data_IF_990189138267
#
_entry.id   IF_990189138267
#
_cell.length_a   1.000
_cell.length_b   1.000
_cell.length_c   1.000
_cell.angle_alpha   90.00
_cell.angle_beta   90.00
_cell.angle_gamma   90.00
#
_symmetry.space_group_name_H-M   'P 1'
#
loop_
_entity.id
_entity.type
_entity.pdbx_description
1 polymer ?
#
# COMPACT_ATOMS: atom_id res chain seq x y z
N UNK A 1 9.86 16.73 3.14
CA UNK A 1 10.50 16.14 2.12
C UNK A 1 9.37 15.33 0.83
N UNK A 2 8.71 15.93 0.00
CA UNK A 2 8.20 14.38 -0.72
C UNK A 2 9.07 13.29 -1.44
N UNK A 3 8.17 12.48 -1.39
CA UNK A 3 9.18 10.85 -1.75
C UNK A 3 8.69 10.78 -3.38
N UNK A 4 10.06 10.31 -3.94
CA UNK A 4 10.21 10.14 -5.57
C UNK A 4 10.51 9.19 -6.11
N UNK A 5 10.09 8.23 -6.70
CA UNK A 5 10.48 7.69 -7.94
C UNK A 5 12.17 7.63 -7.91
N UNK A 6 13.14 6.62 -7.36
CA UNK A 6 14.10 6.41 -7.22
C UNK A 6 15.08 6.32 -5.54
N UNK A 7 14.00 6.92 -5.13
CA UNK A 7 14.81 6.92 -3.45
C UNK A 7 13.98 5.99 -2.72
N UNK A 8 15.43 5.90 -1.80
CA UNK A 8 14.94 4.67 -1.05
C UNK A 8 13.79 4.70 -0.18
N UNK A 9 12.76 3.67 -0.05
CA UNK A 9 11.47 4.03 0.74
C UNK A 9 11.71 3.90 2.45
N UNK A 10 11.38 4.93 3.06
CA UNK A 10 11.50 4.93 4.32
C UNK A 10 10.88 3.79 5.09
N UNK A 11 11.69 3.23 6.13
CA UNK A 11 11.27 1.67 6.86
C UNK A 11 9.90 2.44 7.68
N UNK A 12 9.26 0.87 7.86
CA UNK A 12 8.16 1.33 8.54
C UNK A 12 7.86 -0.23 9.60
N UNK A 13 7.28 0.15 10.63
CA UNK A 13 6.67 -1.53 11.46
C UNK A 13 5.20 -1.11 11.72
N UNK A 14 4.42 -2.08 11.28
CA UNK A 14 2.75 -1.59 11.49
C UNK A 14 2.34 -3.06 11.84
N UNK A 15 1.15 -2.94 12.46
CA UNK A 15 0.22 -4.28 12.83
C UNK A 15 -0.47 -4.16 11.67
N UNK A 16 -0.68 -5.68 10.91
CA UNK A 16 -1.89 -5.94 10.31
C UNK A 16 -3.01 -6.26 10.69
N UNK A 17 -4.14 -6.35 10.45
CA UNK A 17 -5.46 -7.22 10.71
C UNK A 17 -5.71 -8.23 11.41
N UNK A 18 -4.50 -8.93 11.45
CA UNK A 18 -4.55 -10.38 12.30
C UNK A 18 -3.39 -9.78 13.30
N UNK A 19 -3.29 -8.45 13.73
CA UNK A 19 -2.40 -8.15 14.62
C UNK A 19 -1.15 -8.41 14.73
N UNK A 20 -0.68 -8.81 13.87
CA UNK A 20 0.73 -9.27 13.35
C UNK A 20 1.43 -8.39 13.13
N UNK A 21 2.88 -8.22 13.11
CA UNK A 21 3.92 -6.89 12.63
C UNK A 21 4.00 -7.00 11.73
N UNK A 22 4.34 -6.20 10.12
CA UNK A 22 5.38 -5.90 9.29
C UNK A 22 6.30 -5.15 9.55
N UNK A 23 7.33 -5.31 9.14
CA UNK A 23 8.30 -4.42 8.84
C UNK A 23 9.39 -4.48 6.90
N UNK A 24 8.88 -3.65 6.56
CA UNK A 24 9.15 -3.16 5.32
C UNK A 24 10.59 -3.79 5.30
N UNK A 25 11.65 -3.01 6.06
CA UNK A 25 13.26 -3.54 5.47
C UNK A 25 13.58 -5.52 5.60
N UNK A 26 12.68 -5.93 6.27
CA UNK A 26 12.68 -7.56 6.21
C UNK A 26 12.19 -8.00 5.05
N UNK A 27 11.38 -7.15 4.03
CA UNK A 27 11.98 -7.79 2.39
C UNK A 27 12.86 -7.16 1.36
N UNK A 28 13.51 -6.35 1.89
CA UNK A 28 14.69 -6.25 1.05
C UNK A 28 15.72 -6.59 1.05
N UNK A 29 16.53 -7.01 -0.51
CA UNK A 29 16.83 -8.26 -0.75
C UNK A 29 16.17 -9.49 -1.31
N UNK A 30 14.50 -9.42 -1.16
CA UNK A 30 13.53 -10.64 -1.03
C UNK A 30 12.44 -10.62 -2.13
N UNK A 31 11.93 -9.56 -1.89
CA UNK A 31 10.67 -9.95 -2.47
C UNK A 31 10.31 -7.65 -2.88
N UNK A 32 9.68 -7.66 -3.92
CA UNK A 32 9.30 -6.53 -4.37
C UNK A 32 8.44 -5.90 -3.58
N UNK A 33 7.86 -4.98 -3.56
CA UNK A 33 6.68 -4.33 -2.26
C UNK A 33 5.73 -3.63 -3.10
N UNK A 34 4.40 -4.24 -3.07
CA UNK A 34 3.28 -3.11 -3.23
C UNK A 34 2.55 -2.46 -2.17
N UNK A 35 2.83 -1.48 -1.90
CA UNK A 35 1.40 -0.60 -0.80
C UNK A 35 0.60 -0.07 -1.82
N UNK A 36 -0.76 -0.44 -1.24
CA UNK A 36 -1.86 -0.26 -1.68
C UNK A 36 -2.35 0.97 -0.52
N UNK A 37 -2.37 2.12 -1.00
CA UNK A 37 -2.82 3.43 0.06
C UNK A 37 -4.60 3.47 0.11
N UNK A 38 -5.09 3.66 0.94
CA UNK A 38 -6.29 3.70 0.74
C UNK A 38 -7.14 4.96 1.85
N UNK A 39 -7.92 5.57 1.36
CA UNK A 39 -8.47 6.34 2.71
C UNK A 39 -9.11 5.93 3.63
N UNK A 40 -10.15 5.28 3.41
CA UNK A 40 -10.76 4.66 4.71
C UNK A 40 -11.56 3.15 3.88
N UNK A 41 -11.63 2.48 5.28
CA UNK A 41 -12.67 0.86 4.94
C UNK A 41 -13.15 1.19 4.63
N UNK A 42 -14.27 0.33 3.66
CA UNK A 42 -15.84 0.55 3.80
C UNK A 42 -16.40 1.70 3.09
N UNK A 43 -15.74 2.82 2.26
CA UNK A 43 -15.73 3.42 1.43
C UNK A 43 -15.80 2.83 -0.05
N UNK A 44 -16.35 3.65 -0.78
CA UNK A 44 -17.01 3.02 -2.67
C UNK A 44 -15.29 3.27 -3.09
N UNK A 45 -14.98 3.95 -3.45
CA UNK A 45 -13.45 3.94 -4.13
C UNK A 45 -12.23 2.97 -3.20
N UNK A 46 -12.74 3.20 -2.38
CA UNK A 46 -11.08 2.03 -1.84
C UNK A 46 -11.85 0.73 -1.78
N UNK A 47 -13.04 0.36 -1.58
CA UNK A 47 -13.52 -0.96 -2.06
C UNK A 47 -13.15 -1.24 -3.58
N UNK A 48 -13.22 -0.47 -4.52
CA UNK A 48 -12.91 -0.79 -5.76
C UNK A 48 -11.89 -1.10 -6.12
N UNK A 49 -10.37 -0.27 -5.14
CA UNK A 49 -9.02 0.00 -5.51
C UNK A 49 -8.68 -1.90 -4.87
N UNK A 50 -9.44 -1.94 -3.76
CA UNK A 50 -8.72 -3.02 -3.03
C UNK A 50 -8.97 -4.52 -3.93
N UNK A 51 -10.46 -4.57 -4.34
CA UNK A 51 -11.06 -5.29 -5.12
C UNK A 51 -9.97 -6.00 -6.02
N UNK A 52 -9.28 -4.50 -7.02
CA UNK A 52 -8.38 -4.89 -7.94
C UNK A 52 -7.45 -5.10 -7.74
N UNK A 53 -7.07 -5.10 -6.42
CA UNK A 53 -5.61 -5.65 -6.19
C UNK A 53 -5.92 -6.84 -6.34
N UNK A 54 -6.95 -7.75 -5.47
CA UNK A 54 -7.00 -8.66 -5.08
C UNK A 54 -7.35 -9.58 -6.54
N UNK A 55 -7.89 -9.10 -7.63
CA UNK A 55 -8.23 -9.37 -8.73
C UNK A 55 -6.95 -9.57 -9.82
N UNK A 56 -5.80 -8.91 -9.05
CA UNK A 56 -4.51 -8.42 -9.64
C UNK A 56 -3.85 -9.98 -9.01
N UNK A 57 -3.83 -9.99 -7.76
CA UNK A 57 -3.16 -11.20 -7.65
C UNK A 57 -3.96 -12.56 -7.79
N UNK A 58 -5.24 -12.74 -8.10
CA UNK A 58 -5.74 -14.01 -8.49
C UNK A 58 -5.88 -14.39 -10.09
N UNK A 59 -5.35 -13.34 -10.53
CA UNK A 59 -5.16 -13.43 -12.39
C UNK A 59 -3.33 -13.59 -12.01
N UNK A 60 -2.88 -13.53 -11.64
CA UNK A 60 -0.93 -13.34 -11.77
C UNK A 60 -0.79 -12.18 -11.87
N UNK A 61 -1.57 -11.05 -12.31
CA UNK A 61 -0.89 -10.11 -12.86
C UNK A 61 -0.02 -9.11 -11.83
N UNK A 62 0.04 -10.01 -10.18
CA UNK A 62 0.84 -9.55 -8.90
C UNK A 62 1.36 -10.81 -8.93
N UNK A 63 2.83 -11.41 -9.14
CA UNK A 63 3.23 -12.46 -9.06
C UNK A 63 3.92 -12.58 -7.37
N UNK A 64 2.72 -13.02 -6.23
CA UNK A 64 3.41 -13.34 -5.00
C UNK A 64 4.54 -14.18 -4.66
N UNK A 65 5.07 -14.75 -5.43
CA UNK A 65 6.59 -15.62 -5.09
C UNK A 65 7.55 -14.16 -5.21
N UNK A 66 7.13 -13.02 -5.49
CA UNK A 66 8.70 -12.47 -5.47
C UNK A 66 7.68 -10.84 -5.37
N UNK A 67 6.68 -10.47 -4.91
CA UNK A 67 5.87 -9.39 -4.55
C UNK A 67 4.99 -9.77 -3.54
N UNK A 68 5.40 -9.17 -2.18
CA UNK A 68 4.64 -8.69 -1.10
C UNK A 68 3.45 -7.91 -1.21
N UNK A 69 1.81 -7.49 -0.96
CA UNK A 69 1.26 -7.15 -1.60
C UNK A 69 0.55 -6.77 0.10
N UNK A 70 0.27 -5.38 0.49
CA UNK A 70 -0.33 -4.95 1.47
C UNK A 70 -1.05 -3.83 1.50
N UNK A 71 -1.82 -3.61 2.01
CA UNK A 71 -3.01 -2.57 2.08
C UNK A 71 -2.75 -1.37 2.85
N UNK A 72 -2.78 -0.44 3.14
CA UNK A 72 -2.02 0.65 3.92
C UNK A 72 -3.53 1.66 4.41
N UNK A 73 -3.73 1.82 5.70
CA UNK A 73 -4.96 2.74 6.12
C UNK A 73 -4.61 3.44 7.93
N UNK A 74 -5.72 4.75 7.65
CA UNK A 74 -5.59 4.90 9.21
C UNK A 74 -6.22 4.24 10.07
N UNK A 75 -7.04 3.28 9.74
CA UNK A 75 -8.31 2.60 10.00
C UNK A 75 -7.22 0.98 11.36
N UNK A 76 -7.94 1.06 12.33
CA UNK A 76 -7.83 -0.26 12.80
C UNK A 76 -7.87 -1.40 12.57
N UNK A 77 -6.64 -2.28 13.36
CA UNK A 77 -6.86 -3.86 12.50
C UNK A 77 -8.17 -4.19 12.34
N UNK A 78 -8.86 -3.98 13.62
CA UNK A 78 -9.93 -4.96 14.23
C UNK A 78 -11.00 -4.50 12.09
N UNK A 79 -11.34 -3.08 12.19
CA UNK A 79 -11.93 -2.46 10.83
C UNK A 79 -11.26 -2.89 9.76
N UNK A 80 -10.14 -2.83 9.87
CA UNK A 80 -9.52 -3.60 8.44
C UNK A 80 -9.75 -5.16 8.32
N UNK A 81 -9.96 -5.88 9.61
CA UNK A 81 -10.35 -7.25 9.51
C UNK A 81 -11.42 -7.56 8.68
N UNK A 82 -12.64 -6.82 9.15
CA UNK A 82 -14.04 -6.91 9.20
C UNK A 82 -14.15 -6.44 7.34
N UNK A 83 -13.37 -5.43 6.54
CA UNK A 83 -13.34 -5.02 5.45
C UNK A 83 -12.63 -5.78 4.78
N UNK A 84 -11.45 -6.46 4.73
CA UNK A 84 -10.78 -7.66 4.06
C UNK A 84 -11.85 -9.14 3.67
N UNK A 85 -12.59 -9.15 5.06
CA UNK A 85 -13.57 -10.54 5.38
C UNK A 85 -14.62 -10.35 3.88
N UNK A 86 -15.49 -8.80 4.07
CA UNK A 86 -16.46 -8.64 3.95
C UNK A 86 -16.11 -8.70 2.02
N UNK A 87 -15.04 -8.16 1.61
CA UNK A 87 -14.39 -7.65 0.34
C UNK A 87 -13.57 -8.93 -0.04
N UNK A 88 -13.61 -10.05 0.48
CA UNK A 88 -12.98 -11.65 0.12
C UNK A 88 -11.34 -10.79 -0.18
N UNK A 89 -10.61 -9.99 0.29
CA UNK A 89 -9.16 -9.58 0.50
C UNK A 89 -8.61 -10.71 1.12
N UNK A 90 -7.48 -11.34 0.36
CA UNK A 90 -6.27 -12.43 1.08
C UNK A 90 -5.27 -12.08 1.45
N UNK A 91 -5.01 -10.29 0.86
CA UNK A 91 -3.41 -10.06 1.67
C UNK A 91 -3.69 -9.21 3.20
N UNK A 92 -2.78 -8.96 3.87
CA UNK A 92 -2.64 -7.89 4.65
C UNK A 92 -3.03 -6.49 4.46
N UNK A 93 -4.09 -6.31 5.68
CA UNK A 93 -3.96 -4.89 5.79
C UNK A 93 -3.50 -4.48 6.60
N UNK A 94 -2.52 -3.22 6.17
CA UNK A 94 -1.94 -2.29 7.55
C UNK A 94 -2.28 -1.26 8.16
N UNK A 95 -1.85 -1.27 9.93
CA UNK A 95 -2.92 0.10 10.45
C UNK A 95 -1.69 1.33 10.29
N UNK A 96 -1.82 2.20 9.80
CA UNK A 96 -0.81 3.35 10.48
C UNK A 96 -1.54 4.53 11.20
N UNK A 97 -2.22 3.89 12.60
CA UNK A 97 -3.03 4.45 13.40
C UNK A 97 -2.09 5.91 13.60
N UNK A 98 -1.02 5.44 14.23
CA UNK A 98 0.12 6.75 14.94
C UNK A 98 -0.03 7.87 13.88
N UNK A 99 -0.08 7.45 12.04
CA UNK A 99 0.31 8.45 11.34
C UNK A 99 1.63 8.26 10.84
N UNK A 100 2.72 7.81 11.32
CA UNK A 100 3.61 7.82 10.87
C UNK A 100 4.63 7.10 9.85
N UNK A 101 3.82 6.27 9.24
CA UNK A 101 4.19 5.65 8.04
C UNK A 101 3.62 6.83 6.71
N UNK A 102 2.64 6.91 6.68
CA UNK A 102 2.10 8.06 6.01
C UNK A 102 2.25 9.39 5.55
N UNK A 103 2.69 10.16 7.43
CA UNK A 103 3.90 11.35 7.16
C UNK A 103 4.99 10.93 6.52
N UNK A 104 6.01 10.16 6.72
CA UNK A 104 6.88 9.58 6.18
C UNK A 104 7.35 9.76 4.32
N UNK A 105 5.53 9.29 4.49
CA UNK A 105 5.53 8.75 2.79
C UNK A 105 4.56 10.12 1.99
N UNK A 106 5.20 11.03 2.55
CA UNK A 106 4.27 12.44 2.42
C UNK A 106 2.59 12.18 1.88
N UNK A 107 1.81 11.41 1.98
CA UNK A 107 0.92 10.68 1.46
C UNK A 107 -0.48 11.29 2.73
N UNK A 108 0.11 12.00 3.92
CA UNK A 108 -1.24 12.25 5.27
C UNK A 108 -1.68 13.66 4.86
N UNK A 109 -2.77 13.92 4.96
CA UNK A 109 -3.07 15.32 4.37
C UNK A 109 -4.24 15.92 5.57
N UNK A 110 -3.78 17.25 5.64
CA UNK A 110 -4.42 17.71 6.85
C UNK A 110 -5.71 18.81 5.96
N UNK A 111 -6.64 18.66 6.61
CA UNK A 111 -8.07 19.01 6.24
C UNK A 111 -8.84 19.82 7.39
N UNK A 112 -8.69 21.47 7.44
CA UNK A 112 -8.89 22.26 8.81
C UNK A 112 -10.67 22.96 8.03
N UNK A 113 -11.90 22.81 8.80
CA UNK A 113 -13.35 22.80 8.77
C UNK A 113 -13.92 23.10 9.91
N UNK A 114 -13.49 24.29 10.59
CA UNK A 114 -14.57 25.47 11.13
C UNK A 114 -13.89 25.14 12.75
N UNK A 115 -12.39 25.60 12.64
CA UNK A 115 -10.81 25.34 13.18
C UNK A 115 -10.28 24.00 13.64
N UNK A 116 -11.28 23.25 13.02
CA UNK A 116 -10.68 22.20 13.62
C UNK A 116 -9.83 21.18 11.85
N UNK A 117 -9.05 20.63 12.89
CA UNK A 117 -7.78 20.14 11.82
C UNK A 117 -8.24 18.27 11.85
N UNK A 118 -8.59 17.79 10.69
CA UNK A 118 -8.41 16.66 10.13
C UNK A 118 -7.74 15.86 9.37
N UNK A 119 -7.47 14.51 9.61
CA UNK A 119 -5.82 14.14 9.13
C UNK A 119 -6.36 12.85 8.00
N UNK A 120 -6.33 12.79 6.40
CA UNK A 120 -7.07 11.61 5.86
C UNK A 120 -5.21 11.01 5.20
N UNK A 121 -5.36 9.52 4.92
CA UNK A 121 -4.49 9.06 3.76
C UNK A 121 -4.81 9.79 2.51
N UNK A 122 -3.69 10.36 1.97
CA UNK A 122 -4.13 10.43 0.19
C UNK A 122 -3.89 9.19 -0.27
N UNK A 123 -4.77 8.62 -1.25
CA UNK A 123 -5.04 7.11 -1.83
C UNK A 123 -3.56 7.45 -2.73
N UNK A 124 -2.99 5.68 -2.74
CA UNK A 124 -1.82 5.98 -3.43
C UNK A 124 -1.83 4.04 -3.90
N UNK A 125 -0.82 4.26 -5.06
CA UNK A 125 -0.62 3.28 -5.20
C UNK A 125 1.22 3.20 -5.38
N UNK A 126 2.12 2.25 -4.62
CA UNK A 126 3.24 2.54 -4.10
C UNK A 126 4.22 0.94 -4.40
N UNK A 127 4.91 0.82 -5.65
CA UNK A 127 5.77 -0.49 -5.80
C UNK A 127 7.79 -0.11 -5.38
N UNK A 128 7.72 -0.61 -4.20
CA UNK A 128 9.26 -0.65 -4.05
C UNK A 128 9.75 -2.11 -4.39
N UNK A 129 11.17 -1.72 -4.92
CA UNK A 129 11.68 -2.67 -5.83
C UNK A 129 12.86 -3.53 -5.10
N UNK A 130 13.54 -4.73 -4.84
CA UNK A 130 13.94 -5.25 -4.14
C UNK A 130 14.90 -5.05 -3.36
N UNK A 131 15.55 -3.99 -3.76
CA UNK A 131 16.72 -3.04 -3.60
C UNK A 131 16.12 -2.07 -2.52
N UNK A 132 14.78 -1.66 -1.98
CA UNK A 132 14.26 -1.04 -1.42
C UNK A 132 14.10 0.33 -1.58
N UNK A 133 13.94 0.44 -3.24
CA UNK A 133 13.99 1.70 -4.33
C UNK A 133 12.34 1.96 -4.72
N UNK A 134 11.64 2.96 -4.57
CA UNK A 134 10.60 3.19 -4.71
C UNK A 134 10.91 3.23 -6.56
N UNK A 135 10.13 2.40 -7.16
CA UNK A 135 9.89 2.30 -8.67
C UNK A 135 8.09 3.15 -9.22
N UNK A 136 7.75 3.09 -8.20
CA UNK A 136 5.82 3.45 -8.91
C UNK A 136 5.72 4.78 -7.16
N UNK A 137 4.88 5.67 -7.47
CA UNK A 137 4.12 6.42 -6.69
C UNK A 137 3.10 7.50 -8.02
N UNK A 138 2.04 6.49 -7.78
CA UNK A 138 0.16 6.95 -8.18
C UNK A 138 -0.45 7.15 -7.57
N UNK A 139 -0.90 8.67 -6.73
CA UNK A 139 -1.58 9.26 -6.25
C UNK A 139 -2.40 9.80 -6.36
N UNK A 140 -3.97 9.54 -6.06
CA UNK A 140 -4.95 10.65 -5.61
C UNK A 140 -5.99 9.73 -6.24
N UNK A 141 -6.93 10.13 -7.42
CA UNK A 141 -8.15 9.40 -7.72
C UNK A 141 -7.42 8.47 -9.05
N UNK A 142 -6.35 8.75 -9.35
CA UNK A 142 -6.36 7.41 -10.67
C UNK A 142 -5.81 6.41 -10.02
N UNK A 143 -5.26 6.41 -8.58
CA UNK A 143 -4.83 5.26 -7.87
C UNK A 143 -6.24 4.26 -7.67
N UNK A 144 -7.38 4.55 -7.67
CA UNK A 144 -8.40 3.67 -7.92
C UNK A 144 -8.84 2.94 -8.95
N UNK A 145 -7.51 2.58 -9.91
CA UNK A 145 -7.43 1.72 -10.78
C UNK A 145 -5.40 1.48 -10.38
N UNK A 146 -5.54 0.38 -10.34
CA UNK A 146 -4.10 0.26 -9.83
C UNK A 146 -3.33 -0.31 -11.26
N UNK A 147 -4.22 -0.07 -12.17
CA UNK A 147 -3.27 -1.13 -13.56
C UNK A 147 -1.91 -0.64 -13.72
N UNK A 148 -1.53 0.39 -13.31
CA UNK A 148 -0.15 1.07 -13.69
C UNK A 148 0.84 0.07 -12.78
N UNK A 149 0.51 0.30 -11.55
CA UNK A 149 1.31 -1.00 -10.42
C UNK A 149 1.49 -2.25 -10.92
N UNK A 150 -0.13 -3.05 -11.17
CA UNK A 150 -0.16 -4.31 -11.45
C UNK A 150 0.80 -4.37 -12.89
N UNK A 151 1.03 -3.33 -13.90
CA UNK A 151 1.89 -3.86 -14.76
C UNK A 151 3.04 -4.03 -14.53
N UNK A 152 3.75 -3.04 -13.51
CA UNK A 152 5.36 -3.09 -13.06
C UNK A 152 5.22 -3.83 -12.38
N UNK A 153 4.70 -4.80 -11.71
CA UNK A 153 4.79 -5.92 -10.70
C UNK A 153 5.05 -6.97 -11.73
N UNK A 154 4.36 -7.06 -12.66
CA UNK A 154 4.87 -7.84 -13.97
C UNK A 154 6.23 -8.00 -14.47
N UNK A 155 6.39 -6.77 -14.92
CA UNK A 155 7.94 -6.06 -15.12
C UNK A 155 9.11 -6.48 -14.26
N UNK A 156 8.53 -5.98 -13.03
CA UNK A 156 9.67 -6.08 -12.13
C UNK A 156 10.03 -7.74 -12.37
N UNK A 157 9.16 -8.66 -12.09
CA UNK A 157 9.00 -9.77 -12.08
C UNK A 157 9.72 -10.97 -12.94
N UNK A 158 10.07 -10.09 -13.79
CA UNK A 158 10.65 -10.82 -15.48
C UNK A 158 12.10 -10.34 -15.20
N UNK A 159 12.23 -9.30 -14.34
CA UNK A 159 13.60 -8.63 -14.74
C UNK A 159 14.73 -9.81 -13.71
N UNK A 160 15.88 -10.06 -13.75
CA UNK A 160 16.35 -10.52 -13.30
C UNK A 160 16.85 -10.15 -12.35
N UNK A 161 17.01 -10.47 -11.06
CA UNK A 161 17.98 -10.45 -10.24
C UNK A 161 19.14 -9.62 -9.98
N UNK A 162 19.27 -7.96 -9.63
CA UNK A 162 20.30 -6.97 -9.80
C UNK A 162 21.29 -8.46 -8.22
N UNK A 163 22.43 -8.66 -8.36
CA UNK A 163 22.98 -8.76 -7.04
C UNK A 163 24.16 -7.71 -6.83
#
# INVERSE_FOLDING_TARGET
MSLKVGHMAPDFTLLTDEWKTVKLSDYRGKKNVFLAVYVLAFSEGCTQQMRAVQAGIDSGRIPTEDTAVFGVSLDSPAANAAFAEQNGLHFPLLSDMNHKMLKAYGILKTYSVENEDYQWALRANIVIDKQGIIRLIDEGDNAVDPNTALTLCTTLHKQPSSN
#
